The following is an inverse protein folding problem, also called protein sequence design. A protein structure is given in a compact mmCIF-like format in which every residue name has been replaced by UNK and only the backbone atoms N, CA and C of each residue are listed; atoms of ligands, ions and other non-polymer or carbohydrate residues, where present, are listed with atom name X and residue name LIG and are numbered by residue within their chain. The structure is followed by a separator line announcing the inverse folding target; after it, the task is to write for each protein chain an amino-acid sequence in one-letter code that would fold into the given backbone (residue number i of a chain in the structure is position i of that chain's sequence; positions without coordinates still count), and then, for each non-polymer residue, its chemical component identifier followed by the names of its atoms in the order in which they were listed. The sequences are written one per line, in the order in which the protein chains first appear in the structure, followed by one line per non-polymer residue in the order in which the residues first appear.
data_IF_887951900438
#
_entry.id   IF_887951900438
#
_cell.length_a   1.000
_cell.length_b   1.000
_cell.length_c   1.000
_cell.angle_alpha   90.00
_cell.angle_beta   90.00
_cell.angle_gamma   90.00
#
_symmetry.space_group_name_H-M   'P 1'
#
loop_
_entity.id
_entity.type
_entity.pdbx_description
1 polymer ?
#
# COMPACT_ATOMS: atom_id res chain seq x y z
N UNK A 1 -3.27 82.01 63.82
CA UNK A 1 -4.29 82.85 63.32
C UNK A 1 -5.33 81.84 62.36
N UNK A 2 -6.70 82.08 63.56
CA UNK A 2 -8.19 81.91 62.39
C UNK A 2 -8.46 80.45 62.25
N UNK A 3 -8.89 79.41 62.84
CA UNK A 3 -10.49 79.27 63.00
C UNK A 3 -11.02 79.46 62.17
N UNK A 4 -12.08 78.38 61.43
CA UNK A 4 -13.38 78.12 61.93
C UNK A 4 -13.70 76.94 60.69
N UNK A 5 -14.17 75.85 60.97
CA UNK A 5 -15.92 75.39 61.86
C UNK A 5 -16.70 75.65 60.67
N UNK A 6 -17.57 74.54 60.03
CA UNK A 6 -18.61 73.98 60.48
C UNK A 6 -19.02 72.28 59.75
N UNK A 7 -19.22 71.13 60.44
CA UNK A 7 -20.40 71.24 60.66
C UNK A 7 -21.77 70.67 59.55
N UNK A 8 -21.59 69.43 59.94
CA UNK A 8 -23.27 68.81 59.83
C UNK A 8 -23.88 68.51 58.47
N UNK A 9 -24.35 67.02 57.97
CA UNK A 9 -25.18 66.60 58.20
C UNK A 9 -25.21 64.91 57.55
N UNK A 10 -25.16 64.21 58.39
CA UNK A 10 -25.77 63.10 58.26
C UNK A 10 -26.90 62.53 56.83
N UNK A 11 -25.82 61.55 56.33
CA UNK A 11 -27.54 60.56 55.64
C UNK A 11 -26.68 59.09 55.63
N UNK A 12 -26.92 58.42 56.44
CA UNK A 12 -26.89 57.08 56.74
C UNK A 12 -27.48 56.33 55.27
N UNK A 13 -26.50 56.13 54.50
CA UNK A 13 -26.53 54.72 53.51
C UNK A 13 -26.22 53.40 53.88
N UNK A 14 -26.78 52.61 53.92
CA UNK A 14 -26.66 51.08 54.27
C UNK A 14 -26.38 50.76 52.73
N UNK A 15 -25.26 50.37 52.25
CA UNK A 15 -24.59 49.81 51.25
C UNK A 15 -24.48 48.47 51.63
N UNK A 16 -26.01 47.67 51.55
CA UNK A 16 -25.74 46.33 51.45
C UNK A 16 -24.75 45.73 50.69
N UNK A 17 -23.65 45.51 50.55
CA UNK A 17 -22.65 44.50 49.97
C UNK A 17 -23.29 43.43 49.34
N UNK A 18 -23.58 43.13 48.17
CA UNK A 18 -24.44 41.90 47.69
C UNK A 18 -22.72 41.49 46.58
N UNK A 19 -22.48 40.52 47.49
CA UNK A 19 -21.72 39.50 46.97
C UNK A 19 -22.19 38.54 45.41
N UNK A 20 -22.08 39.07 45.30
CA UNK A 20 -21.89 38.41 43.60
C UNK A 20 -20.96 36.98 43.52
N UNK A 21 -21.39 35.94 43.92
CA UNK A 21 -21.07 34.88 43.63
C UNK A 21 -20.96 34.83 42.61
N UNK A 22 -20.07 34.96 41.73
CA UNK A 22 -19.57 34.46 40.58
C UNK A 22 -19.17 32.90 40.49
N UNK A 23 -20.39 32.03 40.29
CA UNK A 23 -20.34 30.49 40.29
C UNK A 23 -19.73 30.34 38.34
N UNK A 24 -18.22 30.47 38.28
CA UNK A 24 -17.57 30.04 37.18
C UNK A 24 -17.76 28.74 36.91
N UNK A 25 -18.86 28.39 36.38
CA UNK A 25 -18.83 27.29 36.21
C UNK A 25 -18.17 26.39 34.97
N UNK A 26 -16.81 25.76 35.66
CA UNK A 26 -16.13 25.38 34.69
C UNK A 26 -16.08 24.04 33.94
N UNK A 27 -17.03 24.26 32.67
CA UNK A 27 -17.71 23.24 32.34
C UNK A 27 -16.73 22.06 31.89
N UNK A 28 -16.48 21.03 32.32
CA UNK A 28 -15.07 19.98 31.78
C UNK A 28 -15.98 19.96 30.78
N UNK A 29 -15.46 20.38 29.33
CA UNK A 29 -15.98 19.52 28.08
C UNK A 29 -15.40 18.38 27.92
N UNK A 30 -16.14 17.27 28.52
CA UNK A 30 -15.21 16.02 28.55
C UNK A 30 -15.47 16.05 26.74
N UNK A 31 -14.26 16.63 25.64
CA UNK A 31 -14.25 15.80 24.68
C UNK A 31 -13.91 14.38 24.46
N UNK A 32 -14.87 13.51 23.87
CA UNK A 32 -14.95 12.38 23.52
C UNK A 32 -13.49 12.34 22.73
N UNK A 33 -12.63 11.50 23.28
CA UNK A 33 -11.56 10.78 22.81
C UNK A 33 -12.48 9.87 21.62
N UNK A 34 -12.54 10.65 20.83
CA UNK A 34 -12.67 9.23 19.26
C UNK A 34 -11.27 8.32 19.39
N UNK A 35 -11.47 6.97 20.15
CA UNK A 35 -10.77 6.17 19.79
C UNK A 35 -10.76 5.90 18.67
N UNK A 36 -9.96 5.68 17.50
CA UNK A 36 -10.06 5.15 16.75
C UNK A 36 -10.39 3.69 16.77
N UNK A 37 -11.38 3.08 16.67
CA UNK A 37 -12.34 2.12 16.38
C UNK A 37 -10.94 1.11 16.08
N UNK A 38 -10.89 -0.26 17.10
CA UNK A 38 -9.94 -1.34 16.65
C UNK A 38 -10.11 -1.97 15.35
N UNK A 39 -8.85 -1.84 15.06
CA UNK A 39 -9.14 -2.60 13.80
C UNK A 39 -9.96 -3.63 13.20
N UNK A 40 -10.96 -4.00 12.58
CA UNK A 40 -11.38 -5.48 12.49
C UNK A 40 -10.08 -7.08 12.33
N UNK A 41 -10.64 -7.60 12.76
CA UNK A 41 -10.07 -8.85 12.60
C UNK A 41 -9.22 -8.90 11.36
N UNK A 42 -8.31 -9.47 11.79
CA UNK A 42 -7.02 -10.01 10.45
C UNK A 42 -7.57 -10.88 9.85
N UNK A 43 -8.24 -11.88 10.18
CA UNK A 43 -8.83 -13.12 8.81
C UNK A 43 -10.06 -12.35 8.37
N UNK A 44 -10.28 -11.12 8.87
CA UNK A 44 -11.64 -10.45 8.17
C UNK A 44 -10.98 -9.94 6.83
N UNK A 45 -10.19 -9.03 6.88
CA UNK A 45 -9.66 -8.09 5.82
C UNK A 45 -8.83 -9.07 4.98
N UNK A 46 -8.17 -10.33 5.50
CA UNK A 46 -7.44 -10.95 4.33
C UNK A 46 -8.44 -12.09 3.54
N UNK A 47 -9.65 -12.46 4.12
CA UNK A 47 -10.84 -12.96 3.53
C UNK A 47 -11.64 -12.21 2.38
N UNK A 48 -11.89 -10.98 2.32
CA UNK A 48 -12.09 -10.05 1.80
C UNK A 48 -11.05 -9.17 0.76
N UNK A 49 -9.90 -9.30 1.08
CA UNK A 49 -8.95 -9.02 0.47
C UNK A 49 -8.39 -10.37 -0.76
N UNK A 50 -9.04 -11.37 -0.30
CA UNK A 50 -9.08 -12.79 -1.52
C UNK A 50 -10.16 -12.97 -2.19
N UNK A 51 -11.49 -12.73 -1.57
CA UNK A 51 -12.48 -12.48 -2.43
C UNK A 51 -12.35 -11.73 -3.47
N UNK A 52 -11.62 -10.16 -3.51
CA UNK A 52 -12.02 -9.09 -4.16
C UNK A 52 -10.79 -9.70 -5.20
N UNK A 53 -9.98 -10.34 -5.29
CA UNK A 53 -8.79 -10.81 -6.21
C UNK A 53 -9.20 -12.30 -6.71
N UNK A 54 -9.81 -13.12 -5.96
CA UNK A 54 -10.86 -14.41 -6.58
C UNK A 54 -11.67 -14.11 -7.89
N UNK A 55 -12.11 -12.78 -7.51
CA UNK A 55 -13.61 -12.91 -8.78
C UNK A 55 -13.02 -12.03 -9.39
N UNK A 56 -11.67 -11.30 -9.63
CA UNK A 56 -11.28 -9.96 -10.72
C UNK A 56 -10.75 -10.89 -11.83
N UNK A 57 -11.18 -10.58 -13.17
CA UNK A 57 -11.14 -11.35 -14.12
C UNK A 57 -9.92 -10.57 -15.24
N UNK A 58 -9.39 -9.29 -14.56
CA UNK A 58 -8.34 -8.64 -14.99
C UNK A 58 -8.41 -7.27 -14.22
N UNK A 59 -7.20 -6.85 -14.14
CA UNK A 59 -6.98 -5.39 -13.69
C UNK A 59 -5.94 -5.20 -14.68
N UNK A 60 -6.13 -3.42 -14.44
CA UNK A 60 -4.40 -2.61 -14.61
C UNK A 60 -4.42 -1.29 -13.56
N UNK A 61 -3.14 -1.34 -13.66
CA UNK A 61 -2.50 0.02 -12.53
C UNK A 61 -1.57 0.76 -12.92
N UNK A 62 -1.36 1.82 -13.56
CA UNK A 62 0.04 2.39 -13.10
C UNK A 62 1.12 1.73 -11.56
N UNK A 63 1.83 2.20 -12.23
CA UNK A 63 2.69 1.65 -11.54
C UNK A 63 4.24 2.44 -11.05
N UNK A 64 4.77 3.22 -10.02
CA UNK A 64 6.20 3.41 -9.43
C UNK A 64 6.55 2.13 -8.85
N UNK A 65 7.94 1.68 -9.02
CA UNK A 65 8.97 -0.07 -8.46
C UNK A 65 10.17 1.54 -8.27
N UNK A 66 10.40 1.70 -6.96
CA UNK A 66 11.87 2.11 -6.67
C UNK A 66 12.61 0.84 -5.58
N UNK A 67 13.70 0.58 -6.27
CA UNK A 67 14.80 -0.68 -5.94
C UNK A 67 16.16 0.36 -5.52
N UNK A 68 16.22 -0.07 -4.22
CA UNK A 68 17.17 0.70 -3.30
C UNK A 68 18.61 -0.65 -3.29
N UNK A 69 19.62 -0.36 -3.56
CA UNK A 69 20.63 -1.41 -3.56
C UNK A 69 21.62 -0.28 -2.31
N UNK A 70 21.22 -1.47 -1.87
CA UNK A 70 22.18 -0.96 0.32
C UNK A 70 23.18 -0.49 -0.17
N UNK A 71 24.00 -1.99 -0.55
CA UNK A 71 26.01 -1.57 -0.66
C UNK A 71 26.01 -0.47 -1.45
N UNK A 72 25.48 0.15 -2.63
CA UNK A 72 25.87 1.26 -2.95
C UNK A 72 24.79 2.79 -2.93
N UNK A 73 24.09 2.56 -2.32
CA UNK A 73 23.07 3.34 -1.54
C UNK A 73 22.67 4.10 -2.71
N UNK A 74 22.30 3.75 -3.53
CA UNK A 74 21.49 3.73 -4.93
C UNK A 74 20.15 3.68 -5.04
N UNK A 75 19.35 4.54 -5.66
CA UNK A 75 17.75 4.27 -5.71
C UNK A 75 17.99 4.26 -6.92
N UNK A 76 16.79 3.39 -8.04
CA UNK A 76 16.37 3.33 -9.15
C UNK A 76 14.87 3.31 -8.86
N UNK A 77 14.59 4.43 -9.97
CA UNK A 77 13.40 4.65 -9.96
C UNK A 77 12.58 4.14 -11.33
N UNK A 78 11.61 3.02 -11.08
CA UNK A 78 10.65 3.05 -13.03
C UNK A 78 9.38 3.15 -12.87
N UNK A 79 8.71 3.62 -13.90
CA UNK A 79 7.45 3.66 -13.70
C UNK A 79 6.86 3.06 -14.76
N UNK A 80 5.19 2.18 -14.71
CA UNK A 80 5.11 1.76 -16.33
C UNK A 80 3.61 2.02 -16.00
N UNK A 81 2.86 0.91 -16.48
CA UNK A 81 1.85 0.18 -16.57
C UNK A 81 1.82 -1.37 -16.17
N UNK A 82 0.83 -2.00 -15.42
CA UNK A 82 0.74 -3.21 -14.92
C UNK A 82 -0.71 -3.96 -15.70
N UNK A 83 -1.00 -4.78 -16.43
CA UNK A 83 -2.28 -5.70 -16.97
C UNK A 83 -1.94 -7.11 -16.40
N UNK A 84 -3.16 -7.47 -15.55
CA UNK A 84 -3.20 -9.08 -15.44
C UNK A 84 -4.33 -9.50 -15.91
N UNK A 85 -4.36 -10.45 -16.39
CA UNK A 85 -5.99 -11.18 -16.24
C UNK A 85 -5.49 -12.81 -15.92
N UNK A 86 -6.61 -13.23 -15.52
CA UNK A 86 -7.07 -14.77 -15.21
C UNK A 86 -7.36 -15.28 -15.90
N UNK A 87 -6.74 -16.45 -15.74
CA UNK A 87 -5.17 -17.37 -15.42
C UNK A 87 -4.07 -16.78 -15.79
N UNK A 88 -3.20 -16.63 -15.59
CA UNK A 88 -1.77 -16.63 -15.85
C UNK A 88 -1.38 -15.54 -16.30
N UNK A 89 -1.71 -14.36 -17.25
CA UNK A 89 -1.60 -13.62 -17.74
C UNK A 89 -1.00 -12.36 -17.17
N UNK A 90 0.05 -12.15 -17.85
CA UNK A 90 0.71 -10.58 -16.55
C UNK A 90 1.25 -9.94 -17.62
N UNK A 91 1.48 -8.81 -17.67
CA UNK A 91 2.52 -7.57 -18.79
C UNK A 91 2.52 -6.28 -17.81
N UNK A 92 4.01 -6.46 -17.14
CA UNK A 92 4.75 -5.38 -17.04
C UNK A 92 5.30 -4.66 -17.73
N UNK A 93 4.35 -3.49 -18.54
CA UNK A 93 5.14 -2.56 -19.09
C UNK A 93 6.06 -1.14 -18.72
N UNK A 94 7.11 -1.20 -18.73
CA UNK A 94 7.72 -0.32 -17.96
C UNK A 94 8.14 0.62 -19.12
N UNK A 95 7.91 1.83 -18.48
CA UNK A 95 7.90 3.48 -19.54
C UNK A 95 9.34 4.39 -19.11
N UNK A 96 9.50 4.34 -17.93
CA UNK A 96 10.81 5.39 -17.69
C UNK A 96 11.63 4.34 -16.58
N UNK A 97 12.66 4.88 -16.33
CA UNK A 97 13.75 5.47 -17.48
C UNK A 97 14.41 4.80 -18.47
N UNK A 98 14.16 3.08 -18.66
CA UNK A 98 14.16 2.78 -19.89
C UNK A 98 13.18 1.47 -20.08
N UNK A 99 12.56 1.94 -21.65
CA UNK A 99 11.81 1.15 -22.41
C UNK A 99 11.66 -0.63 -21.48
N UNK A 100 11.43 -1.23 -20.82
CA UNK A 100 11.08 -2.65 -21.33
C UNK A 100 10.09 -3.59 -20.82
N UNK A 101 9.81 -4.43 -21.19
CA UNK A 101 8.67 -5.63 -20.61
C UNK A 101 8.79 -7.13 -20.42
N UNK A 102 8.33 -7.17 -19.12
CA UNK A 102 7.98 -8.72 -18.96
C UNK A 102 6.86 -8.63 -19.34
N UNK A 103 6.43 -9.74 -20.11
CA UNK A 103 5.27 -10.82 -20.56
C UNK A 103 5.13 -11.99 -19.88
N UNK A 104 4.04 -12.65 -19.26
CA UNK A 104 4.07 -13.73 -18.78
C UNK A 104 2.69 -14.24 -19.26
N UNK A 105 2.53 -15.59 -19.82
CA UNK A 105 1.06 -16.23 -20.46
C UNK A 105 1.12 -17.65 -19.67
N UNK A 106 0.43 -18.32 -20.07
CA UNK A 106 0.17 -19.69 -19.47
C UNK A 106 1.45 -20.61 -19.58
N UNK A 107 2.12 -20.64 -20.79
CA UNK A 107 3.01 -21.34 -21.64
C UNK A 107 4.71 -20.36 -20.62
N UNK A 108 4.94 -19.06 -21.17
CA UNK A 108 6.33 -19.07 -21.59
C UNK A 108 6.29 -17.61 -20.78
N UNK A 109 7.19 -16.85 -20.16
CA UNK A 109 7.53 -15.50 -19.71
C UNK A 109 8.80 -15.07 -20.31
N UNK A 110 8.90 -13.66 -20.71
CA UNK A 110 9.67 -12.80 -21.41
C UNK A 110 9.81 -11.59 -20.76
N UNK A 111 11.23 -11.34 -20.75
CA UNK A 111 12.01 -10.09 -20.47
C UNK A 111 12.15 -9.79 -22.03
N UNK A 112 11.40 -8.61 -22.15
CA UNK A 112 12.33 -7.79 -23.51
C UNK A 112 12.13 -6.39 -22.84
N UNK A 113 13.88 -5.99 -23.86
CA UNK A 113 14.60 -5.10 -23.72
C UNK A 113 15.20 -4.51 -24.92
N UNK A 114 14.08 -3.79 -25.30
CA UNK A 114 13.80 -2.90 -26.64
C UNK A 114 15.32 -2.37 -26.97
N UNK A 115 15.52 -1.37 -25.94
CA UNK A 115 17.17 -0.61 -26.33
C UNK A 115 18.27 -1.55 -26.98
N UNK A 116 18.56 -2.83 -26.08
CA UNK A 116 19.38 -3.78 -26.22
C UNK A 116 19.22 -4.82 -27.25
N UNK A 117 18.13 -4.73 -27.38
CA UNK A 117 17.36 -5.56 -28.45
C UNK A 117 17.54 -7.31 -28.08
N UNK A 118 17.30 -7.32 -27.32
CA UNK A 118 17.49 -8.44 -26.29
C UNK A 118 16.32 -8.96 -25.82
N UNK A 119 15.96 -10.29 -25.74
CA UNK A 119 14.39 -11.08 -25.52
C UNK A 119 15.18 -12.06 -24.14
N UNK A 120 14.67 -12.68 -22.97
CA UNK A 120 15.17 -13.50 -22.21
C UNK A 120 14.05 -14.46 -22.44
N UNK A 121 13.55 -15.62 -22.08
CA UNK A 121 12.51 -16.61 -22.16
C UNK A 121 12.77 -17.69 -21.03
N UNK A 122 11.64 -18.07 -21.04
CA UNK A 122 11.38 -19.09 -20.02
C UNK A 122 9.81 -19.33 -19.58
N UNK A 123 10.08 -20.65 -19.05
CA UNK A 123 8.14 -21.35 -18.78
C UNK A 123 7.94 -20.59 -17.92
N UNK A 124 7.21 -20.42 -17.92
CA UNK A 124 5.97 -19.60 -16.75
C UNK A 124 5.71 -20.08 -15.63
N UNK A 125 5.70 -21.36 -15.68
CA UNK A 125 5.79 -22.14 -14.13
C UNK A 125 6.93 -21.71 -13.18
N UNK A 126 8.07 -21.62 -13.59
CA UNK A 126 8.97 -21.26 -12.84
C UNK A 126 8.63 -20.30 -11.91
N UNK A 127 8.49 -18.65 -12.88
CA UNK A 127 7.78 -17.74 -12.18
C UNK A 127 6.49 -17.79 -11.02
N UNK A 128 5.62 -19.00 -11.43
CA UNK A 128 4.51 -18.90 -10.75
C UNK A 128 4.55 -20.12 -9.43
N UNK A 129 5.58 -20.50 -9.25
CA UNK A 129 6.02 -21.57 -8.53
C UNK A 129 6.91 -20.70 -7.17
N UNK A 130 8.00 -19.63 -7.59
CA UNK A 130 9.08 -19.05 -6.78
C UNK A 130 8.02 -17.77 -6.43
N UNK A 131 7.51 -17.24 -6.48
CA UNK A 131 6.59 -15.58 -6.25
C UNK A 131 4.86 -15.99 -5.72
N UNK A 132 4.77 -16.12 -4.60
CA UNK A 132 4.12 -16.64 -3.99
C UNK A 132 2.83 -14.91 -4.25
N UNK A 133 3.36 -14.31 -4.24
CA UNK A 133 2.76 -12.47 -4.73
C UNK A 133 1.90 -12.87 -6.08
N UNK A 134 3.15 -13.28 -7.02
CA UNK A 134 2.55 -13.06 -8.37
C UNK A 134 1.31 -14.49 -8.90
N UNK A 135 1.36 -15.32 -8.14
CA UNK A 135 0.84 -16.40 -8.19
C UNK A 135 -0.52 -16.08 -7.52
N UNK A 136 -0.74 -15.37 -6.42
CA UNK A 136 -1.99 -15.06 -5.94
C UNK A 136 -2.44 -13.78 -7.07
N UNK A 137 -1.98 -12.62 -7.32
CA UNK A 137 -2.31 -11.61 -8.21
C UNK A 137 -3.01 -12.32 -9.59
N UNK A 138 -2.40 -13.68 -10.05
CA UNK A 138 -2.40 -14.38 -10.77
C UNK A 138 -3.50 -14.74 -11.22
N UNK A 139 -4.53 -15.24 -9.35
CA UNK A 139 -5.38 -15.69 -9.55
C UNK A 139 -5.88 -17.55 -8.93
N UNK A 140 -4.09 -17.40 -9.20
CA UNK A 140 -3.70 -19.57 -8.43
C UNK A 140 -3.46 -19.54 -7.56
N UNK A 141 -3.08 -18.80 -6.25
CA UNK A 141 -3.07 -19.13 -4.65
C UNK A 141 -4.10 -18.15 -3.76
N UNK A 142 -3.75 -18.72 -2.94
CA UNK A 142 -4.65 -18.35 -1.45
C UNK A 142 -3.47 -17.68 -0.78
N UNK A 143 -3.78 -16.15 -0.28
CA UNK A 143 -2.79 -15.70 0.42
C UNK A 143 -2.28 -16.43 2.07
N UNK A 144 -3.33 -17.12 2.64
CA UNK A 144 -3.48 -17.79 3.54
C UNK A 144 -2.68 -18.89 3.59
N UNK A 145 -2.48 -19.73 2.34
CA UNK A 145 -1.70 -20.91 2.14
C UNK A 145 -0.35 -20.69 2.21
N UNK A 146 0.22 -19.25 1.33
CA UNK A 146 1.59 -18.84 1.24
C UNK A 146 2.06 -18.08 2.32
N UNK A 147 1.25 -17.52 2.86
CA UNK A 147 1.87 -16.57 4.00
C UNK A 147 1.04 -16.81 5.71
N UNK A 148 1.78 -16.25 6.40
CA UNK A 148 1.11 -15.68 8.10
C UNK A 148 1.16 -13.95 7.94
N UNK A 149 -0.18 -14.16 7.95
CA UNK A 149 -0.85 -12.55 7.67
C UNK A 149 -0.91 -11.89 9.21
N UNK A 150 -0.18 -10.68 9.44
CA UNK A 150 -0.75 -10.21 10.33
C UNK A 150 -0.81 -8.64 10.30
N UNK A 151 -1.05 -7.65 11.09
CA UNK A 151 -1.17 -6.32 11.05
C UNK A 151 0.66 -5.65 11.07
N UNK A 152 0.51 -4.73 10.79
CA UNK A 152 2.01 -4.47 10.57
C UNK A 152 2.27 -3.67 12.28
N UNK A 153 3.37 -3.44 12.91
CA UNK A 153 3.54 -2.69 14.03
C UNK A 153 4.21 -1.82 13.74
N UNK A 154 4.13 -0.75 14.07
CA UNK A 154 3.38 -0.17 15.49
C UNK A 154 1.74 -0.04 14.97
N UNK A 155 1.78 0.56 13.47
CA UNK A 155 0.12 0.73 13.35
C UNK A 155 -0.13 -0.20 12.29
N UNK A 156 -1.78 -0.61 12.76
CA UNK A 156 -2.53 -1.59 11.57
C UNK A 156 -3.04 -0.90 10.73
N UNK A 157 -2.63 0.85 10.44
CA UNK A 157 -3.49 1.35 9.22
C UNK A 157 -2.96 2.80 9.05
N UNK A 158 -2.23 3.38 8.06
CA UNK A 158 -2.33 4.70 7.99
C UNK A 158 -2.97 5.66 8.05
N UNK A 159 -2.77 6.85 7.45
CA UNK A 159 -3.43 7.81 8.44
C UNK A 159 -4.56 8.27 7.45
N UNK A 160 -4.40 7.30 6.31
CA UNK A 160 -5.97 7.54 5.49
C UNK A 160 -7.10 6.57 5.94
N UNK A 161 -6.17 5.80 6.89
CA UNK A 161 -6.92 4.26 7.25
C UNK A 161 -7.19 3.02 6.65
N UNK A 162 -6.31 3.01 5.37
CA UNK A 162 -5.96 1.89 4.68
C UNK A 162 -4.94 0.86 5.76
N UNK A 163 -5.09 -0.87 5.20
CA UNK A 163 -4.43 -1.50 6.35
C UNK A 163 -3.31 -1.74 6.26
N UNK A 164 -2.71 -1.64 7.15
CA UNK A 164 -1.28 -2.09 6.54
C UNK A 164 -0.95 -3.72 7.80
N UNK A 165 -0.22 -4.56 6.62
CA UNK A 165 -0.53 -5.97 6.66
C UNK A 165 1.28 -6.49 6.30
N UNK A 166 1.62 -7.36 7.50
CA UNK A 166 3.19 -7.73 6.99
C UNK A 166 2.62 -9.32 6.82
N UNK A 167 3.51 -9.91 5.81
CA UNK A 167 3.25 -11.56 5.05
C UNK A 167 4.20 -12.14 5.12
N UNK A 168 3.92 -13.42 6.04
CA UNK A 168 5.56 -13.88 6.20
C UNK A 168 5.59 -15.36 5.23
N UNK A 169 6.64 -15.60 4.47
CA UNK A 169 6.47 -17.06 3.94
C UNK A 169 6.21 -17.73 4.64
N UNK A 170 5.42 -19.06 4.26
CA UNK A 170 5.29 -20.03 4.92
C UNK A 170 6.69 -21.36 4.00
N UNK A 171 7.05 -20.72 2.93
CA UNK A 171 8.22 -21.41 2.13
C UNK A 171 9.57 -21.02 2.78
N UNK A 172 10.08 -22.11 2.88
CA UNK A 172 11.56 -21.93 3.70
C UNK A 172 12.29 -21.64 2.03
N UNK A 173 13.39 -20.57 2.80
CA UNK A 173 14.23 -20.15 1.46
C UNK A 173 13.33 -19.03 0.56
N UNK A 174 12.28 -18.56 0.71
CA UNK A 174 12.33 -17.03 0.40
C UNK A 174 12.99 -16.00 0.73
N UNK A 175 13.28 -15.01 -0.72
CA UNK A 175 14.44 -14.57 -1.39
C UNK A 175 14.03 -12.96 0.28
N UNK A 176 12.57 -13.06 0.82
CA UNK A 176 12.32 -11.77 1.92
C UNK A 176 12.28 -12.25 3.09
N UNK A 177 12.40 -11.85 4.15
CA UNK A 177 11.52 -12.46 5.28
C UNK A 177 10.55 -11.60 5.55
N UNK A 178 9.64 -11.11 4.78
CA UNK A 178 7.89 -10.82 4.88
C UNK A 178 8.04 -9.86 3.80
N UNK A 179 7.11 -9.51 3.34
CA UNK A 179 6.20 -8.57 2.33
C UNK A 179 5.39 -7.51 3.55
N UNK A 180 5.52 -6.26 3.87
CA UNK A 180 4.53 -5.21 3.47
C UNK A 180 3.83 -4.93 2.27
N UNK A 181 2.00 -5.14 2.96
CA UNK A 181 1.04 -4.68 1.92
C UNK A 181 0.28 -3.67 2.18
N UNK A 182 -0.01 -2.41 1.44
CA UNK A 182 -0.96 -1.52 1.78
C UNK A 182 -2.30 -1.97 1.02
N UNK A 183 -3.69 -1.95 1.63
CA UNK A 183 -4.74 -2.69 1.68
C UNK A 183 -5.73 -1.40 1.82
N UNK A 184 -6.51 -1.29 0.62
CA UNK A 184 -7.26 -0.38 1.02
C UNK A 184 -8.54 -0.27 1.71
N UNK A 185 -8.66 0.29 2.64
CA UNK A 185 -10.21 0.22 3.35
C UNK A 185 -11.53 0.14 2.48
N UNK A 186 -11.41 0.80 1.34
CA UNK A 186 -13.19 0.97 1.24
C UNK A 186 -13.73 -0.44 -0.02
N UNK A 187 -12.33 -0.88 -0.77
CA UNK A 187 -12.45 -1.91 -1.83
C UNK A 187 -11.65 -2.41 -1.92
N UNK A 188 -10.62 -3.21 -1.36
CA UNK A 188 -9.32 -3.60 -0.95
C UNK A 188 -8.46 -4.09 -1.95
N UNK A 189 -8.64 -3.06 -2.49
CA UNK A 189 -7.44 -2.88 -3.84
C UNK A 189 -5.39 -2.89 -2.67
N UNK A 190 -4.74 -3.27 -3.73
CA UNK A 190 -3.36 -3.39 -3.05
C UNK A 190 -2.99 -1.94 -3.21
N UNK A 191 -2.72 -1.25 -2.72
CA UNK A 191 -1.84 0.19 -2.83
C UNK A 191 -0.48 0.07 -3.17
N UNK A 192 0.14 -0.61 -2.16
CA UNK A 192 1.86 -0.71 -1.91
C UNK A 192 2.29 -2.40 -1.71
N UNK A 193 3.02 -2.49 -2.10
CA UNK A 193 4.28 -3.67 -1.75
C UNK A 193 5.42 -2.98 -1.45
N UNK A 194 5.96 -3.76 -0.26
CA UNK A 194 7.40 -3.49 -0.04
C UNK A 194 7.80 -4.45 0.74
N UNK A 195 9.39 -4.67 0.25
CA UNK A 195 10.31 -5.94 0.62
C UNK A 195 11.81 -5.85 0.84
N UNK A 196 12.18 -5.97 2.01
CA UNK A 196 13.86 -5.91 1.96
C UNK A 196 14.10 -7.85 1.19
N UNK A 197 15.24 -8.06 0.30
CA UNK A 197 16.01 -8.72 -0.25
C UNK A 197 16.78 -9.15 1.37
N UNK A 198 17.26 -10.64 0.94
CA UNK A 198 18.11 -11.26 2.32
C UNK A 198 19.85 -10.55 1.84
N UNK A 199 19.76 -9.79 1.19
CA UNK A 199 21.39 -8.58 1.31
C UNK A 199 20.68 -7.41 1.12
N UNK A 200 19.56 -7.18 1.85
CA UNK A 200 19.05 -5.78 2.14
C UNK A 200 18.86 -5.09 1.60
N UNK A 201 18.64 -5.09 0.01
CA UNK A 201 18.35 -4.17 -0.70
C UNK A 201 17.04 -4.33 -0.85
N UNK A 202 15.83 -3.34 -1.14
CA UNK A 202 14.47 -2.92 -0.37
C UNK A 202 13.95 -2.28 -1.79
N UNK A 203 12.50 -3.16 -2.14
CA UNK A 203 12.02 -2.56 -3.31
C UNK A 203 10.72 -1.94 -2.65
N UNK A 204 10.21 -1.39 -3.36
CA UNK A 204 8.71 -0.51 -2.85
C UNK A 204 8.14 -0.05 -4.34
N UNK A 205 7.08 -1.05 -4.34
CA UNK A 205 5.85 -0.69 -5.32
C UNK A 205 4.44 -0.34 -5.08
N UNK A 206 4.32 1.08 -5.98
CA UNK A 206 2.99 1.84 -5.65
C UNK A 206 2.05 1.66 -6.87
N UNK A 207 0.88 1.51 -6.75
CA UNK A 207 -0.17 1.26 -8.17
C UNK A 207 -1.08 2.47 -7.58
N UNK A 208 -1.15 2.71 -8.76
CA UNK A 208 -2.35 4.42 -9.12
C UNK A 208 -3.26 3.61 -9.90
N UNK A 209 -4.30 4.53 -10.14
CA UNK A 209 -5.25 4.49 -10.97
C UNK A 209 -5.69 2.69 -11.44
N UNK A 210 -5.79 2.00 -10.35
CA UNK A 210 -6.58 1.01 -10.49
C UNK A 210 -8.01 0.52 -10.89
N UNK A 211 -7.61 0.12 -12.03
CA UNK A 211 -9.12 -0.40 -12.81
C UNK A 211 -9.17 -2.11 -12.51
N UNK A 212 -10.44 -2.52 -12.27
CA UNK A 212 -10.82 -3.82 -11.98
C UNK A 212 -11.84 -4.32 -12.99
N UNK A 213 -11.50 -5.29 -14.17
CA UNK A 213 -12.42 -6.48 -14.84
C UNK A 213 -12.82 -4.84 -15.92
N UNK A 214 -11.58 -4.65 -16.37
CA UNK A 214 -11.35 -3.90 -17.82
C UNK A 214 -11.44 -4.35 -18.60
N UNK A 215 -12.18 -5.46 -19.01
CA UNK A 215 -12.22 -6.40 -20.26
C UNK A 215 -10.98 -6.46 -21.00
N UNK A 216 -9.67 -6.94 -20.16
CA UNK A 216 -8.35 -6.68 -20.79
C UNK A 216 -8.27 -8.17 -22.17
N UNK A 217 -7.38 -7.38 -23.62
CA UNK A 217 -7.86 -8.76 -24.76
C UNK A 217 -6.59 -9.43 -23.80
N UNK A 218 -7.00 -10.54 -24.18
CA UNK A 218 -5.95 -11.59 -24.52
C UNK A 218 -4.38 -11.23 -25.47
N UNK A 219 -4.49 -10.80 -26.35
CA UNK A 219 -4.00 -10.22 -27.00
C UNK A 219 -2.48 -9.66 -26.64
N UNK A 220 -3.00 -9.08 -25.54
CA UNK A 220 -2.24 -7.89 -24.48
C UNK A 220 -0.75 -9.10 -24.24
N UNK A 221 -0.92 -10.23 -23.89
CA UNK A 221 -0.35 -11.14 -23.16
C UNK A 221 0.34 -12.05 -24.11
N UNK A 222 0.12 -11.81 -25.39
CA UNK A 222 0.70 -12.50 -26.58
C UNK A 222 1.79 -11.97 -27.15
N UNK A 223 3.06 -12.58 -27.33
CA UNK A 223 4.56 -11.62 -27.65
C UNK A 223 4.92 -12.63 -28.40
N UNK A 224 5.90 -12.18 -29.68
CA UNK A 224 6.39 -12.65 -30.83
C UNK A 224 7.40 -11.91 -30.63
N UNK A 225 9.19 -11.98 -30.17
CA UNK A 225 10.20 -11.40 -30.55
C UNK A 225 10.33 -11.17 -31.57
N UNK A 226 10.69 -9.61 -31.79
CA UNK A 226 10.87 -8.63 -33.37
C UNK A 226 12.08 -9.28 -33.85
N UNK A 227 12.06 -9.06 -35.27
CA UNK A 227 12.92 -9.38 -36.12
C UNK A 227 14.66 -8.59 -35.76
N UNK A 228 15.65 -9.54 -35.48
CA UNK A 228 16.89 -8.95 -35.40
C UNK A 228 16.99 -8.98 -33.70
N UNK A 229 16.41 -9.28 -32.59
CA UNK A 229 16.60 -9.44 -31.19
C UNK A 229 17.32 -10.74 -31.13
N UNK A 230 18.21 -11.04 -30.07
CA UNK A 230 18.95 -11.72 -29.41
C UNK A 230 18.16 -12.66 -28.11
N UNK A 231 17.95 -14.21 -28.60
CA UNK A 231 16.88 -14.81 -27.71
C UNK A 231 17.78 -15.47 -26.68
N UNK A 232 17.53 -15.50 -25.50
CA UNK A 232 18.42 -15.74 -24.48
C UNK A 232 17.41 -16.69 -23.04
N UNK A 233 17.82 -18.08 -22.86
CA UNK A 233 17.26 -18.40 -21.91
C UNK A 233 17.44 -17.46 -20.58
N UNK A 234 16.47 -16.87 -19.39
CA UNK A 234 16.93 -16.98 -18.15
C UNK A 234 17.73 -17.76 -17.45
N UNK A 235 18.74 -17.16 -16.96
CA UNK A 235 19.68 -18.06 -15.70
C UNK A 235 18.56 -18.96 -14.65
#
# INVERSE_FOLDING_TARGET
MIKTNLEKNGLFISVKILAVFMIIFFGIVLIPKYGAADPPHIDEIVNRLQQVYERTQDFQAGFIQETTVKSIRKTDTEEGVVYFKNPRQMLWDYKKPKAKKLIINAQKAWLYLPKDKTVYVQESDKIFKSEALIKFLSGLGKLNDDFKIQYATPHATDKEGNYLLQLYPREKGASYQYLQMTVAKNNFHILQVSFDDVMGNSTHLIFSGIKMNAGLSSKLFQFQPPAGVSIFKMP
#
